data_IF_090806875070
#
_entry.id   IF_090806875070
#
_cell.length_a   1.000
_cell.length_b   1.000
_cell.length_c   1.000
_cell.angle_alpha   90.00
_cell.angle_beta   90.00
_cell.angle_gamma   90.00
#
_symmetry.space_group_name_H-M   'P 1'
#
loop_
_entity.id
_entity.type
_entity.pdbx_description
1 polymer ?
#
# COMPACT_ATOMS: atom_id res chain seq x y z
N UNK A 1 4.49 -12.80 -41.45
CA UNK A 1 4.25 -12.03 -40.19
C UNK A 1 4.98 -11.55 -39.05
N UNK A 2 5.14 -9.99 -39.06
CA UNK A 2 6.85 -9.59 -38.86
C UNK A 2 6.21 -9.47 -37.16
N UNK A 3 6.93 -10.09 -36.57
CA UNK A 3 7.13 -10.05 -34.61
C UNK A 3 7.19 -8.99 -34.22
N UNK A 4 7.67 -7.76 -35.16
CA UNK A 4 8.15 -6.31 -34.65
C UNK A 4 7.46 -5.08 -34.47
N UNK A 5 6.29 -5.65 -35.34
CA UNK A 5 5.06 -4.58 -34.72
C UNK A 5 4.45 -4.48 -33.47
N UNK A 6 5.20 -4.99 -32.18
CA UNK A 6 4.19 -5.10 -30.99
C UNK A 6 4.23 -3.67 -30.67
N UNK A 7 3.69 -2.88 -30.49
CA UNK A 7 4.03 -1.40 -29.91
C UNK A 7 4.32 -2.36 -28.37
N UNK A 8 5.08 -1.35 -27.70
CA UNK A 8 5.51 -1.15 -26.42
C UNK A 8 3.92 -1.41 -25.90
N UNK A 9 3.53 -2.22 -24.82
CA UNK A 9 2.90 -2.17 -23.63
C UNK A 9 2.54 -0.88 -22.78
N UNK A 10 1.56 -0.49 -22.89
CA UNK A 10 0.91 0.83 -22.33
C UNK A 10 1.42 1.00 -21.24
N UNK A 11 2.07 2.63 -21.06
CA UNK A 11 2.52 2.71 -19.30
C UNK A 11 1.61 2.44 -18.54
N UNK A 12 1.92 1.52 -17.50
CA UNK A 12 1.61 1.56 -16.31
C UNK A 12 1.23 2.48 -15.15
N UNK A 13 -0.34 3.06 -15.55
CA UNK A 13 -0.79 4.24 -15.15
C UNK A 13 -2.48 3.27 -13.63
N UNK A 14 -2.16 3.53 -12.45
CA UNK A 14 -2.94 3.16 -11.60
C UNK A 14 -3.92 4.30 -11.11
N UNK A 15 -5.48 4.05 -11.14
CA UNK A 15 -6.43 4.58 -11.00
C UNK A 15 -6.68 5.27 -9.62
N UNK A 16 -6.30 6.31 -9.64
CA UNK A 16 -6.13 7.03 -8.00
C UNK A 16 -7.75 7.16 -7.18
N UNK A 17 -8.93 7.37 -8.30
CA UNK A 17 -9.79 7.42 -7.95
C UNK A 17 -10.49 6.29 -7.74
N UNK A 18 -10.20 5.35 -8.12
CA UNK A 18 -10.32 4.00 -7.90
C UNK A 18 -9.85 3.24 -6.55
N UNK A 19 -8.42 3.91 -6.49
CA UNK A 19 -7.55 3.49 -5.26
C UNK A 19 -8.32 4.10 -4.06
N UNK A 20 -8.45 5.70 -3.71
CA UNK A 20 -9.10 6.14 -3.31
C UNK A 20 -10.38 5.47 -2.78
N UNK A 21 -11.18 5.54 -3.20
CA UNK A 21 -12.93 4.53 -2.92
C UNK A 21 -12.35 3.52 -2.65
N UNK A 22 -11.86 2.58 -2.81
CA UNK A 22 -11.50 1.25 -2.32
C UNK A 22 -10.70 1.46 -0.60
N UNK A 23 -9.77 2.51 -0.36
CA UNK A 23 -9.24 2.67 0.77
C UNK A 23 -10.51 3.39 1.79
N UNK A 24 -10.94 4.15 1.21
CA UNK A 24 -12.44 4.41 2.09
C UNK A 24 -13.39 3.61 2.44
N UNK A 25 -13.47 2.28 1.33
CA UNK A 25 -14.32 1.35 1.64
C UNK A 25 -13.66 0.45 2.97
N UNK A 26 -12.40 0.31 2.57
CA UNK A 26 -11.29 -0.39 3.42
C UNK A 26 -11.54 0.26 5.20
N UNK A 27 -11.30 1.59 5.22
CA UNK A 27 -11.09 1.74 6.69
C UNK A 27 -12.81 1.52 6.90
N UNK A 28 -13.96 2.11 6.39
CA UNK A 28 -15.24 2.08 6.83
C UNK A 28 -15.51 0.85 7.67
N UNK A 29 -14.81 -0.78 6.92
CA UNK A 29 -15.12 -1.89 6.91
C UNK A 29 -14.33 -2.28 8.48
N UNK A 30 -13.27 -2.00 8.59
CA UNK A 30 -12.24 -1.96 9.30
C UNK A 30 -12.68 -1.34 10.99
N UNK A 31 -12.83 0.11 10.61
CA UNK A 31 -13.47 0.40 11.78
C UNK A 31 -15.02 0.20 12.41
N UNK A 32 -15.77 -0.02 11.63
CA UNK A 32 -16.48 -1.02 11.77
C UNK A 32 -17.14 -1.80 12.71
N UNK A 33 -15.48 -2.51 11.83
CA UNK A 33 -15.80 -4.68 12.49
C UNK A 33 -14.28 -4.46 13.32
N UNK A 34 -13.74 -3.54 13.97
CA UNK A 34 -12.37 -3.47 14.35
C UNK A 34 -12.55 -4.39 15.93
N UNK A 35 -13.13 -4.69 16.45
CA UNK A 35 -13.50 -5.41 17.59
C UNK A 35 -14.20 -6.56 17.59
N UNK A 36 -14.19 -6.74 16.23
CA UNK A 36 -14.78 -8.36 15.52
C UNK A 36 -13.37 -9.37 15.93
N UNK A 37 -13.54 -10.70 15.85
CA UNK A 37 -12.49 -12.01 16.09
C UNK A 37 -11.57 -11.68 14.69
N UNK A 38 -12.18 -11.17 13.53
CA UNK A 38 -11.34 -10.85 12.96
C UNK A 38 -10.53 -9.93 11.95
N UNK A 39 -10.74 -9.00 13.03
CA UNK A 39 -10.12 -7.58 13.34
C UNK A 39 -9.01 -7.55 14.86
N UNK A 40 -9.22 -8.60 15.42
CA UNK A 40 -9.06 -8.04 16.87
C UNK A 40 -8.18 -7.00 17.64
N UNK A 41 -9.40 -6.11 17.53
CA UNK A 41 -8.81 -4.63 18.06
C UNK A 41 -7.29 -4.30 17.13
N UNK A 42 -7.06 -4.65 16.51
CA UNK A 42 -6.03 -3.94 15.64
C UNK A 42 -6.11 -2.75 15.66
N UNK A 43 -4.79 -1.49 15.79
CA UNK A 43 -4.59 -0.69 15.56
C UNK A 43 -3.93 -0.18 14.05
N UNK A 44 -2.79 -0.72 13.38
CA UNK A 44 -2.17 -1.00 12.39
C UNK A 44 -2.21 -2.18 12.18
N UNK A 45 -2.13 -2.21 10.87
CA UNK A 45 -1.73 -3.47 9.60
C UNK A 45 -0.40 -2.99 8.99
N UNK A 46 0.60 -4.26 9.08
CA UNK A 46 1.71 -4.03 8.33
C UNK A 46 1.59 -5.17 7.42
N UNK A 47 1.56 -5.12 5.82
CA UNK A 47 1.42 -5.79 5.18
C UNK A 47 3.01 -6.22 4.30
N UNK A 48 3.78 -7.11 4.13
CA UNK A 48 5.10 -7.36 3.46
C UNK A 48 5.01 -7.97 2.21
N UNK A 49 5.06 -7.88 1.16
CA UNK A 49 5.01 -8.37 0.32
C UNK A 49 6.77 -8.50 -0.24
N UNK A 50 7.37 -10.19 -0.42
CA UNK A 50 8.97 -10.49 -0.35
C UNK A 50 8.75 -10.26 -2.31
N UNK A 51 10.19 -10.80 -2.70
CA UNK A 51 10.31 -10.36 -3.75
C UNK A 51 10.15 -11.48 -4.39
N UNK A 52 9.44 -11.80 -5.90
CA UNK A 52 9.07 -12.63 -6.45
C UNK A 52 9.63 -13.88 -6.55
N UNK A 53 11.21 -13.69 -6.25
CA UNK A 53 12.01 -14.78 -6.40
C UNK A 53 11.49 -16.26 -5.87
N UNK A 54 10.49 -16.07 -4.72
CA UNK A 54 10.05 -17.14 -3.94
C UNK A 54 8.73 -17.83 -4.73
N UNK A 55 8.59 -19.06 -4.90
CA UNK A 55 6.96 -19.92 -5.01
C UNK A 55 6.59 -19.78 -4.38
N UNK A 56 5.41 -18.83 -4.47
CA UNK A 56 4.73 -17.90 -3.70
C UNK A 56 3.25 -18.53 -4.29
N UNK A 57 2.34 -18.74 -3.50
CA UNK A 57 0.93 -19.29 -4.19
C UNK A 57 0.62 -17.98 -4.73
N UNK A 58 0.01 -18.22 -5.79
CA UNK A 58 -0.91 -16.86 -6.67
C UNK A 58 -2.10 -16.65 -5.81
N UNK A 59 -2.45 -17.02 -4.59
CA UNK A 59 -3.38 -16.69 -3.86
C UNK A 59 -3.38 -16.12 -2.56
N UNK A 60 -1.91 -15.50 -2.49
CA UNK A 60 -2.00 -14.69 -1.28
C UNK A 60 -2.93 -13.47 -0.47
N UNK A 61 -3.22 -13.83 0.02
CA UNK A 61 -3.88 -12.42 0.82
C UNK A 61 -3.17 -11.32 0.36
N UNK A 62 -2.40 -10.83 0.62
CA UNK A 62 -1.46 -9.61 0.38
C UNK A 62 -1.98 -9.04 -1.16
N UNK A 63 -1.27 -10.64 -1.84
CA UNK A 63 -1.33 -10.10 -4.01
C UNK A 63 -3.27 -9.85 -3.56
N UNK A 64 -4.31 -10.42 -3.24
CA UNK A 64 -5.79 -10.01 -3.44
C UNK A 64 -5.56 -8.40 -2.80
N UNK A 65 -5.31 -7.49 -2.10
CA UNK A 65 -5.05 -6.80 -1.55
C UNK A 65 -4.21 -5.22 -2.01
N UNK A 66 -3.06 -6.04 -2.95
CA UNK A 66 -2.55 -5.64 -3.47
C UNK A 66 -3.59 -4.79 -5.49
N UNK A 67 -3.89 -6.08 -5.74
CA UNK A 67 -5.02 -6.11 -6.84
C UNK A 67 -6.53 -5.26 -6.35
N UNK A 68 -6.92 -5.28 -5.55
CA UNK A 68 -7.85 -4.29 -4.87
C UNK A 68 -7.73 -3.03 -4.79
N UNK A 69 -6.41 -2.97 -3.86
CA UNK A 69 -6.48 -1.25 -3.98
C UNK A 69 -5.38 -0.23 -5.10
N UNK A 70 -4.42 -1.21 -5.68
CA UNK A 70 -3.69 -0.69 -6.39
C UNK A 70 -4.10 -1.23 -8.26
N UNK A 71 -5.10 -2.30 -8.20
CA UNK A 71 -4.95 -3.00 -9.62
C UNK A 71 -3.44 -3.94 -10.10
N UNK A 72 -2.41 -3.86 -9.36
CA UNK A 72 -1.43 -4.30 -10.03
C UNK A 72 -0.90 -4.58 -8.49
N UNK A 73 -0.02 -6.08 -8.54
CA UNK A 73 1.06 -6.24 -7.60
C UNK A 73 2.42 -5.59 -7.47
N UNK A 74 2.97 -4.79 -6.05
CA UNK A 74 4.08 -4.57 -5.73
C UNK A 74 5.05 -5.78 -4.96
N UNK A 75 6.41 -6.42 -5.97
CA UNK A 75 6.63 -7.18 -5.18
C UNK A 75 7.98 -6.29 -4.10
N UNK A 76 8.10 -6.83 -3.20
CA UNK A 76 9.22 -6.31 -2.10
C UNK A 76 9.03 -4.83 -1.91
N UNK A 77 8.14 -4.49 -1.55
CA UNK A 77 7.62 -3.70 -0.43
C UNK A 77 6.85 -4.21 0.80
N UNK A 78 6.41 -2.49 1.43
CA UNK A 78 5.84 -2.82 2.92
C UNK A 78 4.84 -1.89 2.90
N UNK A 79 3.53 -2.15 3.56
CA UNK A 79 2.67 -0.82 3.39
C UNK A 79 2.03 -1.19 4.77
N UNK A 80 2.02 -0.01 5.75
CA UNK A 80 1.68 -0.08 6.83
C UNK A 80 0.17 0.95 6.95
N UNK A 81 -0.84 0.33 7.22
CA UNK A 81 -1.96 0.99 7.37
C UNK A 81 -2.46 1.46 8.43
N UNK A 82 -1.99 2.70 9.41
CA UNK A 82 -2.96 3.03 10.35
C UNK A 82 -4.16 3.79 10.42
N UNK A 83 -4.65 4.62 11.32
CA UNK A 83 -5.73 4.87 11.41
C UNK A 83 -6.13 5.93 10.12
N UNK A 84 -5.14 7.27 9.47
CA UNK A 84 -5.66 7.83 8.90
C UNK A 84 -4.81 8.24 7.96
N UNK A 85 -3.54 7.14 8.02
CA UNK A 85 -2.75 6.92 7.55
C UNK A 85 -1.73 6.00 6.21
N UNK A 86 -1.62 5.85 5.15
CA UNK A 86 -1.08 4.56 4.50
C UNK A 86 0.15 4.80 4.31
N UNK A 87 1.24 3.86 4.61
CA UNK A 87 2.67 4.40 4.35
C UNK A 87 3.07 3.04 3.69
N UNK A 88 3.53 3.66 2.52
CA UNK A 88 4.03 2.55 1.62
C UNK A 88 5.94 2.87 0.80
N UNK A 89 6.21 1.56 1.38
CA UNK A 89 8.16 1.37 1.39
C UNK A 89 7.98 0.63 0.16
N UNK A 90 8.79 1.37 -0.87
CA UNK A 90 9.00 0.46 -2.06
C UNK A 90 10.53 1.28 -2.33
N UNK A 91 10.63 0.36 -3.65
CA UNK A 91 11.64 1.20 -4.59
C UNK A 91 11.63 2.58 -5.16
N UNK A 92 12.22 3.79 -5.79
CA UNK A 92 11.73 5.10 -6.30
C UNK A 92 10.92 4.89 -7.19
N UNK A 93 11.37 3.37 -7.95
CA UNK A 93 10.52 3.28 -9.66
C UNK A 93 9.01 3.30 -8.93
N UNK A 94 8.79 2.18 -7.95
CA UNK A 94 6.83 1.79 -7.54
C UNK A 94 6.89 3.09 -6.89
N UNK A 95 7.23 3.92 -6.13
CA UNK A 95 6.52 5.38 -5.06
C UNK A 95 5.83 6.06 -6.53
N UNK A 96 6.97 6.16 -7.70
CA UNK A 96 6.34 7.18 -8.49
C UNK A 96 5.51 6.76 -9.69
N UNK A 97 5.09 5.72 -9.34
CA UNK A 97 3.63 5.40 -10.14
C UNK A 97 2.88 5.49 -9.52
N UNK A 98 2.79 5.75 -7.76
CA UNK A 98 1.89 6.16 -6.53
C UNK A 98 1.59 7.79 -6.81
N UNK A 99 2.75 8.42 -7.02
CA UNK A 99 3.16 9.25 -7.10
C UNK A 99 1.62 10.56 -7.34
N UNK A 100 1.03 9.98 -8.54
CA UNK A 100 0.02 10.39 -9.54
C UNK A 100 -1.86 10.35 -8.64
N UNK A 101 -1.53 9.31 -7.42
CA UNK A 101 -2.65 8.70 -7.56
C UNK A 101 -3.03 9.71 -6.07
N UNK A 102 -1.83 10.61 -5.34
CA UNK A 102 -1.93 11.45 -4.38
C UNK A 102 -2.80 12.01 -4.42
N UNK A 103 -2.56 12.84 -5.97
CA UNK A 103 -3.46 14.07 -6.17
C UNK A 103 -5.31 13.90 -6.61
N UNK A 104 -5.11 12.63 -6.39
CA UNK A 104 -7.17 11.98 -6.25
C UNK A 104 -7.25 12.69 -5.02
N UNK A 105 -6.86 12.73 -4.21
CA UNK A 105 -7.26 12.64 -2.53
C UNK A 105 -7.62 13.35 -2.14
N UNK A 106 -9.26 13.38 -2.00
CA UNK A 106 -10.33 14.01 -1.54
C UNK A 106 -9.79 14.59 -0.25
N UNK A 107 -8.96 16.02 0.17
CA UNK A 107 -9.12 16.18 1.67
C UNK A 107 -10.18 16.50 2.33
N UNK A 108 -11.04 17.45 1.50
CA UNK A 108 -12.41 17.54 2.07
C UNK A 108 -13.56 16.71 2.48
N UNK A 109 -13.21 15.42 1.58
CA UNK A 109 -14.37 14.60 2.21
C UNK A 109 -13.40 13.95 3.16
N UNK A 110 -12.29 13.24 3.43
CA UNK A 110 -11.54 12.05 3.89
C UNK A 110 -10.35 12.45 4.72
N UNK A 111 -9.89 11.96 5.84
CA UNK A 111 -8.84 12.64 6.13
C UNK A 111 -7.64 11.55 6.04
N UNK A 112 -7.49 10.63 5.09
CA UNK A 112 -6.88 9.75 4.94
C UNK A 112 -5.95 10.24 3.86
N UNK A 113 -4.34 9.79 4.14
CA UNK A 113 -3.15 10.02 3.46
C UNK A 113 -2.58 9.29 3.20
N UNK A 114 -1.43 9.22 1.94
CA UNK A 114 -0.94 8.03 1.70
C UNK A 114 0.61 8.70 1.31
N UNK A 115 1.64 8.32 1.90
CA UNK A 115 2.65 8.54 2.19
C UNK A 115 4.02 7.67 1.51
N UNK A 116 4.35 7.75 0.74
CA UNK A 116 5.76 7.19 -0.12
C UNK A 116 7.26 7.15 0.23
N UNK A 117 7.31 6.78 0.71
CA UNK A 117 8.45 6.13 1.31
C UNK A 117 9.60 5.65 0.38
N UNK A 118 10.74 6.01 -0.05
CA UNK A 118 11.79 5.50 -0.89
C UNK A 118 12.65 4.38 -0.32
N UNK A 119 12.63 3.03 -1.00
CA UNK A 119 14.10 2.89 -0.11
C UNK A 119 15.49 2.98 -0.36
N UNK A 120 16.38 3.38 0.94
CA UNK A 120 17.61 3.55 0.68
C UNK A 120 18.42 2.35 1.29
N UNK A 121 19.22 2.31 0.20
CA UNK A 121 20.23 1.19 0.58
C UNK A 121 21.78 1.78 1.59
N UNK A 122 21.75 2.92 1.58
CA UNK A 122 22.77 3.68 2.64
C UNK A 122 22.45 2.85 4.17
N UNK A 123 21.75 2.71 4.30
CA UNK A 123 21.45 2.56 6.16
C UNK A 123 20.63 1.58 5.96
N UNK A 124 20.68 0.46 4.73
CA UNK A 124 19.45 -0.96 4.45
C UNK A 124 17.87 -0.40 5.22
N UNK A 125 17.17 0.33 4.99
CA UNK A 125 16.23 1.32 4.93
C UNK A 125 16.04 1.55 6.57
N UNK A 126 16.91 0.95 7.52
CA UNK A 126 16.85 1.64 8.92
C UNK A 126 15.94 2.88 8.92
N UNK A 127 16.54 3.69 8.82
CA UNK A 127 15.96 5.07 9.05
C UNK A 127 13.73 5.24 8.97
N UNK A 128 13.79 4.35 7.06
CA UNK A 128 12.14 3.87 6.72
C UNK A 128 11.55 2.88 8.15
N UNK A 129 12.23 2.24 8.63
CA UNK A 129 11.43 1.20 9.16
C UNK A 129 11.85 1.61 10.84
N UNK A 130 12.39 2.97 10.95
CA UNK A 130 12.09 3.47 12.25
C UNK A 130 10.84 4.50 12.56
N UNK A 131 10.91 4.89 11.24
CA UNK A 131 9.63 5.53 10.97
C UNK A 131 8.40 5.31 10.94
N UNK A 132 8.27 3.81 9.98
CA UNK A 132 7.62 3.01 9.99
C UNK A 132 6.78 2.83 11.83
N UNK A 133 7.51 1.95 12.42
CA UNK A 133 7.60 2.14 13.37
C UNK A 133 6.85 2.78 14.83
N UNK A 134 7.57 4.22 14.19
CA UNK A 134 7.48 5.11 15.43
C UNK A 134 5.61 5.54 14.89
N UNK A 135 5.26 5.37 13.55
CA UNK A 135 3.86 5.54 13.05
C UNK A 135 2.73 4.66 13.76
N UNK A 136 3.18 3.37 13.84
CA UNK A 136 2.51 1.69 14.10
C UNK A 136 2.33 2.45 15.92
N UNK A 137 3.30 3.01 16.62
CA UNK A 137 3.22 3.53 18.02
C UNK A 137 2.34 4.29 18.20
N UNK A 138 2.33 5.32 17.65
CA UNK A 138 1.29 6.11 17.31
C UNK A 138 -0.55 6.15 17.13
N UNK A 139 -0.65 4.94 16.20
CA UNK A 139 -1.38 4.62 16.10
C UNK A 139 -2.29 3.57 17.58
N UNK A 140 -1.86 3.45 18.11
CA UNK A 140 -1.92 2.69 19.50
C UNK A 140 -3.56 3.57 20.16
N UNK A 141 -4.11 2.87 20.30
CA UNK A 141 -5.81 3.65 20.68
C UNK A 141 -5.50 2.96 22.60
N UNK A 142 -4.85 2.78 22.99
CA UNK A 142 -4.72 2.70 24.30
C UNK A 142 -5.43 1.88 25.39
N UNK A 143 -5.72 0.92 24.79
CA UNK A 143 -6.70 -0.42 25.28
C UNK A 143 -6.03 -1.07 26.37
#
# INVERSE_FOLDING_TARGET
RDFRSMSEPPPIVIDGAKFWRHVSNFYSEWEKHRTSSAWNQADALSIALPNNDTESSPYMKTTGLHQYLFGIEFPSCVIVIVKDQIHFLATSKKCSLLEPVNEHADATKSPLRLYLHRTQKEDANQTNFDRLTSEIKKSFYGL
#
